data_IF_166632850941
#
_entry.id   IF_166632850941
#
_cell.length_a   1.000
_cell.length_b   1.000
_cell.length_c   1.000
_cell.angle_alpha   90.00
_cell.angle_beta   90.00
_cell.angle_gamma   90.00
#
_symmetry.space_group_name_H-M   'P 1'
#
loop_
_entity.id
_entity.type
_entity.pdbx_description
1 polymer ?
#
# COMPACT_ATOMS: atom_id res chain seq x y z
N UNK A 1 20.47 -7.69 11.22
CA UNK A 1 20.11 -8.53 9.69
C UNK A 1 19.22 -7.50 8.74
N UNK A 2 20.08 -6.60 7.75
CA UNK A 2 19.37 -5.90 7.19
C UNK A 2 18.37 -4.79 7.28
N UNK A 3 18.86 -3.72 7.71
CA UNK A 3 17.39 -2.58 7.17
C UNK A 3 17.07 -2.54 5.35
N UNK A 4 16.40 -3.04 4.92
CA UNK A 4 15.85 -2.67 3.67
C UNK A 4 14.78 -2.38 3.81
N UNK A 5 14.15 -0.73 3.92
CA UNK A 5 14.23 -0.10 2.33
C UNK A 5 13.89 1.57 3.17
N UNK A 6 15.17 1.78 2.43
CA UNK A 6 15.24 3.62 3.08
C UNK A 6 14.31 3.57 2.21
N UNK A 7 12.99 4.45 2.51
CA UNK A 7 12.50 5.06 1.22
C UNK A 7 12.36 6.35 1.28
N UNK A 8 13.10 6.80 0.26
CA UNK A 8 13.49 8.12 -0.63
C UNK A 8 11.95 8.86 -0.95
N UNK A 9 12.12 9.86 0.38
CA UNK A 9 11.08 10.90 0.19
C UNK A 9 10.54 11.77 -0.87
N UNK A 10 10.04 10.75 -1.65
CA UNK A 10 9.80 12.12 -2.73
C UNK A 10 8.27 12.10 -2.41
N UNK A 11 7.79 13.41 -2.98
CA UNK A 11 6.36 13.48 -2.94
C UNK A 11 5.09 12.77 -2.88
N UNK A 12 4.47 12.28 -2.87
CA UNK A 12 2.91 11.74 -3.47
C UNK A 12 2.78 12.23 -4.95
N UNK A 13 3.21 13.52 -5.31
CA UNK A 13 3.28 14.06 -6.43
C UNK A 13 3.69 12.99 -7.26
N UNK A 14 4.94 13.15 -6.76
CA UNK A 14 6.54 12.81 -7.91
C UNK A 14 6.41 11.04 -8.23
N UNK A 15 5.36 10.31 -6.94
CA UNK A 15 5.41 8.96 -7.02
C UNK A 15 4.71 8.96 -8.09
N UNK A 16 3.10 9.30 -7.61
CA UNK A 16 2.23 9.26 -8.88
C UNK A 16 2.80 9.62 -10.03
N UNK A 17 3.19 10.43 -10.55
CA UNK A 17 3.94 10.58 -11.44
C UNK A 17 5.03 9.59 -12.26
N UNK A 18 5.71 8.96 -11.87
CA UNK A 18 6.39 8.19 -12.42
C UNK A 18 5.43 6.73 -12.33
N UNK A 19 4.49 6.22 -11.81
CA UNK A 19 3.75 5.53 -11.96
C UNK A 19 2.78 5.72 -12.70
N UNK A 20 2.32 6.56 -13.41
CA UNK A 20 1.46 7.11 -14.67
C UNK A 20 3.12 6.96 -16.00
N UNK A 21 4.10 7.27 -15.75
CA UNK A 21 5.05 7.05 -16.90
C UNK A 21 5.25 5.08 -17.38
N UNK A 22 5.21 4.48 -16.01
CA UNK A 22 5.10 3.25 -16.22
C UNK A 22 3.70 2.70 -16.60
N UNK A 23 3.54 2.88 -16.99
CA UNK A 23 1.61 2.82 -17.63
C UNK A 23 1.48 2.65 -19.08
N UNK A 24 1.23 1.39 -19.62
CA UNK A 24 0.81 1.69 -21.15
C UNK A 24 0.11 2.76 -21.60
N UNK A 25 0.14 3.18 -22.78
CA UNK A 25 -0.41 4.47 -22.98
C UNK A 25 -2.04 4.05 -23.33
N UNK A 26 -2.32 2.37 -23.31
CA UNK A 26 -3.62 2.31 -23.83
C UNK A 26 -4.50 1.41 -21.86
N UNK A 27 -3.83 2.15 -21.31
CA UNK A 27 -4.42 2.12 -19.57
C UNK A 27 -6.05 2.80 -19.56
N UNK A 28 -6.78 2.25 -19.24
CA UNK A 28 -8.30 2.83 -18.74
C UNK A 28 -7.86 3.81 -17.39
N UNK A 29 -8.88 4.62 -17.14
CA UNK A 29 -8.69 5.03 -15.68
C UNK A 29 -8.97 4.34 -15.07
N UNK A 30 -9.93 2.91 -15.00
CA UNK A 30 -9.88 2.10 -13.94
C UNK A 30 -8.46 1.12 -13.45
N UNK A 31 -7.20 1.33 -14.44
CA UNK A 31 -6.29 0.47 -14.35
C UNK A 31 -5.01 1.55 -13.50
N UNK A 32 -5.17 2.89 -13.96
CA UNK A 32 -4.20 3.95 -13.43
C UNK A 32 -5.12 4.09 -11.95
N UNK A 33 -6.09 4.33 -11.54
CA UNK A 33 -6.55 4.15 -10.21
C UNK A 33 -6.16 2.65 -9.33
N UNK A 34 -6.48 1.98 -9.94
CA UNK A 34 -6.13 0.47 -9.04
C UNK A 34 -4.75 1.04 -8.72
N UNK A 35 -3.91 0.92 -9.87
CA UNK A 35 -2.21 1.13 -9.21
C UNK A 35 -1.55 2.09 -8.63
N UNK A 36 -2.64 3.44 -8.34
CA UNK A 36 -2.67 4.06 -7.48
C UNK A 36 -3.37 3.98 -5.98
N UNK A 37 -4.28 2.69 -5.98
CA UNK A 37 -4.84 2.90 -4.85
C UNK A 37 -4.07 1.92 -4.19
N UNK A 38 -2.89 0.85 -5.36
CA UNK A 38 -2.23 -0.10 -4.31
C UNK A 38 -1.12 0.71 -3.70
N UNK A 39 -0.64 1.49 -4.42
CA UNK A 39 0.27 2.35 -3.98
C UNK A 39 0.58 3.06 -3.09
N UNK A 40 -0.66 3.94 -3.00
CA UNK A 40 -1.30 4.22 -1.27
C UNK A 40 -0.96 3.51 -0.25
N UNK A 41 -1.89 2.24 -0.39
CA UNK A 41 -1.93 1.20 0.41
C UNK A 41 -0.48 -0.01 0.82
N UNK A 42 0.56 0.34 0.05
CA UNK A 42 1.75 0.10 -0.06
C UNK A 42 2.24 1.37 0.72
N UNK A 43 2.27 2.42 0.44
CA UNK A 43 2.81 3.58 1.46
C UNK A 43 2.39 3.59 3.00
N UNK A 44 1.37 3.45 2.73
CA UNK A 44 0.58 3.31 4.25
C UNK A 44 0.96 2.46 4.82
N UNK A 45 1.00 1.10 4.81
CA UNK A 45 1.73 -0.22 5.50
C UNK A 45 3.14 0.08 5.58
N UNK A 46 3.83 0.57 5.00
CA UNK A 46 5.33 0.93 4.87
C UNK A 46 5.43 2.23 6.88
N UNK A 47 4.63 2.97 6.66
CA UNK A 47 4.50 3.94 7.68
C UNK A 47 3.87 3.20 8.64
N UNK A 48 2.71 2.47 8.83
CA UNK A 48 2.32 1.45 9.97
C UNK A 48 3.66 0.51 10.36
N UNK A 49 4.58 0.19 9.50
CA UNK A 49 5.61 -0.49 10.17
C UNK A 49 6.49 0.63 10.79
N UNK A 50 7.14 1.46 10.42
CA UNK A 50 7.50 2.44 11.17
C UNK A 50 7.50 3.19 12.56
N UNK A 51 5.74 2.93 12.28
CA UNK A 51 5.06 3.97 13.37
C UNK A 51 4.96 2.84 14.67
N UNK A 52 5.16 1.34 14.95
CA UNK A 52 5.03 0.09 15.36
C UNK A 52 3.19 -0.32 14.86
N UNK A 53 2.25 0.07 14.30
CA UNK A 53 1.33 -0.15 13.85
C UNK A 53 0.55 -1.25 13.28
N UNK A 54 1.31 -2.24 13.76
CA UNK A 54 1.62 -3.71 13.30
C UNK A 54 0.33 -4.38 14.12
N UNK A 55 -0.01 -5.58 13.25
CA UNK A 55 -0.71 -6.80 14.33
C UNK A 55 0.46 -7.89 13.89
N UNK A 56 -0.43 -8.68 15.10
CA UNK A 56 0.82 -10.11 15.27
C UNK A 56 -0.26 -11.18 14.05
N UNK A 57 0.10 -12.14 13.95
CA UNK A 57 -0.80 -12.96 12.93
C UNK A 57 -2.09 -13.42 13.39
N UNK A 58 -2.19 -13.64 15.10
CA UNK A 58 -3.28 -14.31 15.94
C UNK A 58 -4.55 -13.01 15.86
N UNK A 59 -3.74 -11.91 15.81
CA UNK A 59 -4.95 -10.50 16.44
C UNK A 59 -5.08 -10.54 14.75
N UNK A 60 -4.49 -10.30 13.59
CA UNK A 60 -5.35 -10.14 12.22
C UNK A 60 -6.18 -11.01 12.05
N UNK A 61 -5.93 -12.33 12.34
CA UNK A 61 -6.92 -13.57 11.99
C UNK A 61 -8.27 -13.39 13.17
N UNK A 62 -7.89 -12.74 14.87
CA UNK A 62 -9.39 -12.17 15.36
C UNK A 62 -9.97 -11.14 14.70
N UNK A 63 -9.37 -10.38 14.11
CA UNK A 63 -10.17 -8.71 13.49
C UNK A 63 -10.77 -9.51 12.35
N UNK A 64 -10.34 -10.22 11.21
CA UNK A 64 -10.78 -10.67 10.27
C UNK A 64 -11.92 -11.47 10.00
N UNK A 65 -11.55 -12.56 11.35
CA UNK A 65 -12.97 -13.16 11.81
C UNK A 65 -13.91 -12.49 12.23
N UNK A 66 -13.97 -11.63 12.94
CA UNK A 66 -14.94 -10.89 13.56
C UNK A 66 -15.97 -9.98 12.24
N UNK A 67 -15.29 -9.76 11.41
CA UNK A 67 -16.09 -8.76 10.28
C UNK A 67 -16.61 -10.38 9.01
N UNK A 68 -15.66 -11.46 8.83
CA UNK A 68 -16.75 -12.47 8.01
C UNK A 68 -17.96 -13.44 8.97
N UNK A 69 -17.88 -13.53 9.76
CA UNK A 69 -18.76 -14.22 10.65
C UNK A 69 -20.10 -13.40 10.72
N UNK A 70 -19.85 -12.48 10.49
CA UNK A 70 -21.30 -11.53 10.89
C UNK A 70 -22.48 -11.54 9.29
N UNK A 71 -21.86 -12.72 8.31
CA UNK A 71 -22.90 -13.12 7.56
C UNK A 71 -23.28 -14.53 7.65
#
# INVERSE_FOLDING_TARGET
MAPIIKSKSSSPKKRAQKLLKELPDDSSFEDIQYHLYVLQKVEKGLKDIEEGSVFSHEEAKRILYKYITIC
#
